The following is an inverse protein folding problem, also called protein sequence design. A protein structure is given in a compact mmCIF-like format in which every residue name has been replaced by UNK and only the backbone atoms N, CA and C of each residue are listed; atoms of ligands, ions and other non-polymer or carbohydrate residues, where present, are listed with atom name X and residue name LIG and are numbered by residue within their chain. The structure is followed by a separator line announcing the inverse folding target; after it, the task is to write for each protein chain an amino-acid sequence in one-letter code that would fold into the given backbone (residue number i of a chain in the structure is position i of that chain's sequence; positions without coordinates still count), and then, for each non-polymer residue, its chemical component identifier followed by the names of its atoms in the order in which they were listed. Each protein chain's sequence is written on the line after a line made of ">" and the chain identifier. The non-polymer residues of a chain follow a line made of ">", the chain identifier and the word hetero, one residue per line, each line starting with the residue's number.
data_IF_978347162019
#
_entry.id   IF_978347162019
#
_cell.length_a   1.000
_cell.length_b   1.000
_cell.length_c   1.000
_cell.angle_alpha   90.00
_cell.angle_beta   90.00
_cell.angle_gamma   90.00
#
_symmetry.space_group_name_H-M   'P 1'
#
loop_
_entity.id
_entity.type
_entity.pdbx_description
1 polymer ?
#
# COMPACT_ATOMS: atom_id res chain seq x y z
N UNK A 1 45.25 51.86 -1.77
CA UNK A 1 44.27 52.02 -2.92
C UNK A 1 43.22 50.45 -3.14
N UNK A 2 42.90 49.85 -2.02
CA UNK A 2 42.39 48.58 -1.59
C UNK A 2 41.22 48.37 -0.98
N UNK A 3 40.84 49.74 -0.32
CA UNK A 3 39.60 49.94 0.67
C UNK A 3 38.37 49.67 0.26
N UNK A 4 38.40 49.94 -0.90
CA UNK A 4 37.04 50.22 -1.57
C UNK A 4 36.02 49.28 -2.66
N UNK A 5 36.65 48.43 -2.89
CA UNK A 5 36.03 47.27 -3.62
C UNK A 5 34.78 46.38 -2.40
N UNK A 6 35.30 46.48 -1.30
CA UNK A 6 34.58 45.44 -0.46
C UNK A 6 33.15 46.23 -0.24
N UNK A 7 33.03 47.46 -0.19
CA UNK A 7 32.14 48.16 0.47
C UNK A 7 31.08 48.26 -0.86
N UNK A 8 31.41 48.10 -2.29
CA UNK A 8 30.41 48.09 -3.37
C UNK A 8 30.69 46.82 -3.78
N UNK A 9 30.59 45.75 -3.43
CA UNK A 9 29.52 44.61 -3.51
C UNK A 9 28.94 44.04 -2.69
N UNK A 10 28.81 44.75 -0.90
CA UNK A 10 27.60 44.70 -0.14
C UNK A 10 26.66 45.70 -0.31
N UNK A 11 26.72 46.76 -1.80
CA UNK A 11 25.52 48.19 -2.33
C UNK A 11 24.74 46.98 -3.35
N UNK A 12 25.58 46.16 -3.93
CA UNK A 12 24.60 45.63 -5.24
C UNK A 12 23.43 45.10 -4.79
N UNK A 13 22.15 45.62 -4.92
CA UNK A 13 20.60 44.90 -4.68
C UNK A 13 20.94 43.24 -5.31
N UNK A 14 22.02 42.89 -5.69
CA UNK A 14 21.68 41.67 -6.65
C UNK A 14 21.52 39.94 -5.78
N UNK A 15 21.96 39.92 -4.37
CA UNK A 15 21.50 38.76 -3.78
C UNK A 15 20.28 38.89 -3.23
N UNK A 16 19.54 40.14 -2.86
CA UNK A 16 18.17 40.07 -2.72
C UNK A 16 17.09 39.93 -4.17
N UNK A 17 17.54 40.41 -5.00
CA UNK A 17 16.91 39.57 -6.73
C UNK A 17 17.25 38.61 -6.62
N UNK A 18 18.18 37.85 -6.60
CA UNK A 18 18.61 36.46 -6.44
C UNK A 18 17.64 36.04 -5.52
N UNK A 19 17.62 36.25 -4.36
CA UNK A 19 16.57 35.37 -3.82
C UNK A 19 15.18 35.66 -3.52
N UNK A 20 14.92 37.16 -3.99
CA UNK A 20 13.32 37.09 -4.27
C UNK A 20 13.10 36.48 -6.37
N UNK A 21 14.12 36.27 -6.91
CA UNK A 21 13.76 35.48 -8.07
C UNK A 21 13.97 34.22 -7.59
N UNK A 22 14.52 33.48 -7.41
CA UNK A 22 14.27 32.04 -6.55
C UNK A 22 13.23 32.02 -5.79
N UNK A 23 12.45 32.69 -5.21
CA UNK A 23 11.35 33.03 -4.45
C UNK A 23 10.05 32.91 -5.13
N UNK A 24 10.38 33.37 -6.30
CA UNK A 24 9.31 34.24 -7.28
C UNK A 24 9.22 32.71 -8.07
N UNK A 25 10.45 32.11 -8.61
CA UNK A 25 10.45 30.76 -9.81
C UNK A 25 9.71 30.06 -8.58
N UNK A 26 10.18 30.27 -7.40
CA UNK A 26 9.36 28.95 -6.71
C UNK A 26 7.51 28.45 -6.47
N UNK A 27 7.43 30.06 -6.05
CA UNK A 27 5.67 30.71 -6.01
C UNK A 27 5.23 30.31 -7.37
N UNK A 28 5.67 31.08 -8.33
CA UNK A 28 5.24 30.11 -9.91
C UNK A 28 5.36 28.56 -10.34
N UNK A 29 6.29 27.84 -9.96
CA UNK A 29 6.09 26.67 -9.77
C UNK A 29 4.87 26.05 -9.33
N UNK A 30 5.28 26.09 -7.97
CA UNK A 30 3.99 26.09 -7.29
C UNK A 30 2.47 26.54 -7.57
N UNK A 31 2.21 27.24 -7.73
CA UNK A 31 0.92 27.62 -8.89
C UNK A 31 0.82 27.17 -10.19
N UNK A 32 2.17 26.87 -10.89
CA UNK A 32 1.94 26.22 -12.31
C UNK A 32 1.45 24.35 -11.52
N UNK A 33 1.62 23.90 -10.83
CA UNK A 33 1.49 22.72 -10.13
C UNK A 33 0.24 22.59 -9.60
N UNK A 34 -0.17 23.11 -8.57
CA UNK A 34 -1.53 23.98 -8.69
C UNK A 34 -2.40 23.83 -9.20
N UNK A 35 -2.44 24.88 -10.45
CA UNK A 35 -3.20 24.96 -11.65
C UNK A 35 -3.73 23.82 -12.33
N UNK A 36 -2.08 22.95 -13.26
CA UNK A 36 -2.19 22.02 -13.44
C UNK A 36 -2.89 20.92 -13.01
N UNK A 37 -2.64 20.71 -11.41
CA UNK A 37 -3.53 19.84 -10.87
C UNK A 37 -4.62 19.99 -11.06
N UNK A 38 -5.06 21.33 -10.39
CA UNK A 38 -6.89 21.80 -10.59
C UNK A 38 -7.23 21.61 -11.77
N UNK A 39 -6.71 21.67 -13.14
CA UNK A 39 -7.04 20.95 -14.33
C UNK A 39 -7.52 19.35 -14.82
N UNK A 40 -6.48 19.04 -14.16
CA UNK A 40 -6.38 17.50 -14.47
C UNK A 40 -7.50 16.82 -13.75
N UNK A 41 -8.23 17.52 -12.71
CA UNK A 41 -9.02 17.24 -11.74
C UNK A 41 -10.44 17.76 -12.24
N UNK A 42 -10.41 19.01 -13.04
CA UNK A 42 -11.43 19.67 -13.52
C UNK A 42 -12.05 19.07 -15.13
N UNK A 43 -10.96 18.39 -15.58
CA UNK A 43 -11.23 17.68 -16.63
C UNK A 43 -11.34 16.02 -16.87
N UNK A 44 -10.57 15.54 -15.85
CA UNK A 44 -11.12 13.93 -15.24
C UNK A 44 -12.16 13.49 -15.65
N UNK A 45 -12.36 12.85 -16.89
CA UNK A 45 -13.51 11.80 -17.27
C UNK A 45 -14.01 11.28 -16.22
N UNK A 46 -13.24 11.45 -15.02
CA UNK A 46 -13.41 10.13 -13.81
C UNK A 46 -13.99 11.05 -12.68
N UNK A 47 -13.86 12.16 -12.60
CA UNK A 47 -14.35 13.22 -11.66
C UNK A 47 -15.45 12.93 -11.08
N UNK A 48 -16.75 12.32 -11.50
CA UNK A 48 -17.94 11.47 -10.78
C UNK A 48 -17.25 10.29 -9.77
N UNK A 49 -16.47 9.64 -10.32
CA UNK A 49 -16.06 8.26 -9.67
C UNK A 49 -15.28 8.96 -7.99
N UNK A 50 -14.39 9.60 -8.75
CA UNK A 50 -13.51 10.41 -7.61
C UNK A 50 -14.72 11.50 -6.70
N UNK A 51 -15.54 12.01 -6.41
CA UNK A 51 -16.79 12.33 -6.24
C UNK A 51 -17.37 11.74 -4.76
N UNK A 52 -17.83 10.38 -5.44
CA UNK A 52 -18.52 9.60 -5.18
C UNK A 52 -17.97 8.88 -4.19
N UNK A 53 -16.32 8.50 -4.38
CA UNK A 53 -15.21 8.01 -3.57
C UNK A 53 -15.14 8.37 -2.40
N UNK A 54 -15.37 9.74 -2.62
CA UNK A 54 -15.12 10.90 -1.24
C UNK A 54 -16.51 10.57 -0.37
N UNK A 55 -17.45 11.11 -0.95
CA UNK A 55 -18.84 10.44 -0.46
C UNK A 55 -18.90 8.97 0.05
N UNK A 56 -18.79 8.24 -0.47
CA UNK A 56 -18.03 7.16 0.29
C UNK A 56 -17.33 6.82 1.16
N UNK A 57 -15.91 7.52 1.52
CA UNK A 57 -15.19 7.41 2.76
C UNK A 57 -15.89 8.38 3.54
N UNK A 58 -16.33 9.07 3.58
CA UNK A 58 -17.24 10.26 4.54
C UNK A 58 -18.51 9.62 4.93
N UNK A 59 -19.03 8.99 4.32
CA UNK A 59 -19.78 7.85 4.90
C UNK A 59 -19.55 6.92 5.97
N UNK A 60 -18.58 6.10 5.07
CA UNK A 60 -17.87 4.81 5.90
C UNK A 60 -16.30 5.39 6.29
N UNK A 61 -16.38 5.93 6.97
CA UNK A 61 -14.67 6.05 8.17
C UNK A 61 -13.89 4.83 7.69
N UNK A 62 -14.74 3.76 8.07
CA UNK A 62 -13.94 2.47 8.46
C UNK A 62 -12.83 1.87 7.10
N UNK A 63 -12.90 2.70 5.95
CA UNK A 63 -12.59 2.24 4.58
C UNK A 63 -11.03 3.03 5.22
N UNK A 64 -11.24 4.35 5.18
CA UNK A 64 -9.72 4.86 5.49
C UNK A 64 -9.32 4.20 7.06
N UNK A 65 -9.71 4.26 8.05
CA UNK A 65 -9.24 3.88 9.09
C UNK A 65 -8.12 2.57 9.14
N UNK A 66 -8.87 2.01 8.69
CA UNK A 66 -8.49 0.45 8.26
C UNK A 66 -7.31 0.67 7.56
N UNK A 67 -7.46 1.39 6.68
CA UNK A 67 -6.09 1.55 6.15
C UNK A 67 -4.95 1.95 6.86
N UNK A 68 -5.75 3.01 7.48
CA UNK A 68 -4.29 4.01 8.48
C UNK A 68 -3.53 3.09 9.94
N UNK A 69 -4.71 2.09 10.20
CA UNK A 69 -4.31 1.26 11.72
C UNK A 69 -3.09 0.24 10.69
N UNK A 70 -3.76 0.12 9.88
CA UNK A 70 -2.47 -1.35 9.40
C UNK A 70 -0.95 -0.31 8.71
N UNK A 71 -1.18 0.92 8.24
CA UNK A 71 -0.20 1.50 8.40
C UNK A 71 1.03 2.27 9.96
N UNK A 72 0.12 2.34 10.66
CA UNK A 72 0.31 2.95 11.86
C UNK A 72 1.18 1.61 12.61
N UNK A 73 0.41 0.44 12.25
CA UNK A 73 0.50 -1.11 12.99
C UNK A 73 2.29 -1.31 12.29
N UNK A 74 2.71 -1.19 10.96
CA UNK A 74 4.32 -0.95 10.74
C UNK A 74 4.66 -0.45 10.72
N UNK A 75 4.35 1.01 10.91
CA UNK A 75 5.13 1.83 11.72
C UNK A 75 5.63 1.87 13.14
N UNK A 76 4.83 1.45 13.82
CA UNK A 76 5.26 0.94 15.10
C UNK A 76 6.42 -0.07 15.44
N UNK A 77 5.80 -0.89 14.57
CA UNK A 77 6.81 -1.82 14.35
C UNK A 77 7.78 -1.92 14.20
N UNK A 78 8.44 -1.12 12.71
CA UNK A 78 9.38 -0.81 12.55
C UNK A 78 10.55 0.73 13.10
N UNK A 79 9.63 1.07 14.27
CA UNK A 79 9.94 2.42 15.40
C UNK A 79 10.60 1.09 16.57
N UNK A 80 10.03 0.56 17.06
CA UNK A 80 10.40 -0.49 18.01
C UNK A 80 11.74 -1.50 17.79
N UNK A 81 11.93 -1.81 16.52
CA UNK A 81 12.66 -2.97 15.82
C UNK A 81 13.92 -2.39 15.72
N UNK A 82 13.69 -1.45 15.14
CA UNK A 82 15.39 -0.78 14.55
C UNK A 82 15.46 0.63 14.94
N UNK A 83 14.44 1.19 16.03
CA UNK A 83 15.16 2.69 16.38
C UNK A 83 15.89 2.53 17.97
N UNK A 84 16.93 2.53 18.15
CA UNK A 84 17.71 2.44 19.75
C UNK A 84 17.05 3.81 20.21
N UNK A 85 16.41 3.93 20.87
CA UNK A 85 15.79 5.19 21.84
C UNK A 85 17.44 4.91 22.71
N UNK A 86 18.42 5.84 22.28
CA UNK A 86 19.20 5.65 23.43
C UNK A 86 19.38 7.00 24.70
N UNK A 87 18.57 7.80 24.54
CA UNK A 87 18.64 8.50 25.40
C UNK A 87 17.14 9.54 25.62
N UNK A 88 16.35 10.07 26.50
CA UNK A 88 14.81 10.79 26.74
C UNK A 88 15.40 12.00 26.11
N UNK A 89 16.74 12.71 25.62
CA UNK A 89 17.00 13.67 25.11
C UNK A 89 16.14 13.84 23.99
N UNK A 90 15.99 13.05 23.17
CA UNK A 90 15.94 12.56 21.90
C UNK A 90 14.11 12.83 21.19
N UNK A 91 13.48 12.58 22.35
CA UNK A 91 12.28 13.20 22.28
C UNK A 91 11.94 14.45 22.82
N UNK A 92 12.55 15.30 23.31
CA UNK A 92 12.41 16.69 23.54
C UNK A 92 11.55 17.74 21.99
N UNK A 93 10.35 18.26 22.30
CA UNK A 93 9.27 19.04 21.90
C UNK A 93 10.28 20.23 21.09
N UNK A 94 11.27 20.73 21.98
CA UNK A 94 12.29 21.70 21.50
C UNK A 94 12.87 21.53 20.54
N UNK A 95 12.77 20.43 19.95
CA UNK A 95 13.81 20.22 18.29
C UNK A 95 12.34 20.14 17.38
N UNK A 96 11.30 19.52 17.81
CA UNK A 96 10.03 19.85 16.72
C UNK A 96 9.98 21.48 15.54
N UNK A 97 10.25 22.40 17.00
CA UNK A 97 9.98 23.47 16.38
C UNK A 97 11.26 24.87 15.77
N UNK A 98 12.26 23.90 15.74
CA UNK A 98 13.18 24.88 14.89
C UNK A 98 13.32 24.56 13.68
N UNK A 99 12.54 24.85 12.95
CA UNK A 99 12.62 24.86 10.94
C UNK A 99 13.51 25.25 10.66
N UNK A 100 14.65 26.18 11.14
CA UNK A 100 15.81 26.95 10.52
C UNK A 100 17.35 25.99 10.98
N UNK A 101 16.86 24.60 11.57
CA UNK A 101 17.58 23.64 10.97
C UNK A 101 17.63 22.75 10.31
N UNK A 102 16.43 22.45 9.88
CA UNK A 102 16.13 21.56 8.91
C UNK A 102 17.47 21.04 7.98
N UNK A 103 17.95 19.84 7.74
CA UNK A 103 18.19 19.68 6.46
C UNK A 103 17.94 19.28 5.07
N UNK A 104 16.99 19.97 4.31
CA UNK A 104 16.05 19.92 2.96
C UNK A 104 17.05 19.04 2.27
N UNK A 105 16.54 17.94 1.86
CA UNK A 105 17.26 17.54 0.70
C UNK A 105 16.93 17.49 -0.82
N UNK A 106 17.88 17.06 -2.01
CA UNK A 106 17.64 18.00 -3.27
C UNK A 106 16.61 17.03 -4.05
N UNK A 107 15.73 18.01 -4.05
CA UNK A 107 14.55 17.47 -5.30
C UNK A 107 14.96 16.31 -6.00
N UNK A 108 16.22 16.23 -6.76
CA UNK A 108 16.41 15.38 -7.74
C UNK A 108 16.61 13.76 -6.80
N UNK A 109 17.41 13.69 -5.37
CA UNK A 109 17.16 12.53 -4.81
C UNK A 109 15.86 11.62 -4.64
N UNK A 110 15.11 12.98 -4.42
CA UNK A 110 13.80 12.25 -4.19
C UNK A 110 12.74 11.81 -4.94
N UNK A 111 13.24 12.72 -6.37
CA UNK A 111 12.52 11.75 -7.66
C UNK A 111 12.59 10.97 -8.01
N UNK A 112 14.14 9.86 -7.66
CA UNK A 112 14.45 8.92 -8.05
C UNK A 112 13.57 7.18 -7.01
N UNK A 113 13.86 8.24 -5.82
CA UNK A 113 13.61 7.38 -4.25
C UNK A 113 11.43 7.31 -4.56
N UNK A 114 10.76 8.10 -4.90
CA UNK A 114 9.61 8.11 -4.88
C UNK A 114 8.85 6.98 -5.47
N UNK A 115 9.41 7.06 -6.98
CA UNK A 115 8.71 6.49 -8.48
C UNK A 115 7.97 5.30 -7.94
N UNK A 116 8.93 3.81 -7.41
CA UNK A 116 8.33 2.85 -7.03
C UNK A 116 7.72 2.93 -6.32
N UNK A 117 8.15 3.37 -5.02
CA UNK A 117 6.55 3.51 -3.60
C UNK A 117 5.45 4.01 -3.98
N UNK A 118 5.40 4.83 -5.29
CA UNK A 118 3.99 5.32 -5.66
C UNK A 118 3.61 4.27 -6.67
N UNK A 119 4.35 3.97 -7.39
CA UNK A 119 4.21 2.69 -8.67
C UNK A 119 3.58 1.77 -7.70
N UNK A 120 4.20 1.15 -6.66
CA UNK A 120 3.65 0.00 -5.33
C UNK A 120 2.25 0.66 -5.00
N UNK A 121 1.90 2.02 -4.61
CA UNK A 121 0.90 2.47 -4.20
C UNK A 121 -0.66 1.97 -4.92
N UNK A 122 -0.32 2.61 -6.31
CA UNK A 122 -1.33 2.42 -7.40
C UNK A 122 -1.91 1.07 -7.50
N UNK A 123 -0.55 0.02 -7.42
CA UNK A 123 -0.85 -1.34 -7.81
C UNK A 123 -1.38 -1.94 -6.65
N UNK A 124 -1.14 -1.11 -5.48
CA UNK A 124 -2.00 -2.20 -4.27
C UNK A 124 -3.44 -1.73 -4.10
N UNK A 125 -4.31 -0.58 -4.88
CA UNK A 125 -5.74 -0.15 -4.76
C UNK A 125 -6.25 -1.58 -5.78
N UNK A 126 -5.77 -2.46 -6.63
CA UNK A 126 -6.17 -3.44 -7.11
C UNK A 126 -5.94 -4.35 -6.89
N UNK A 127 -5.03 -5.16 -6.27
CA UNK A 127 -4.82 -6.39 -5.40
C UNK A 127 -4.76 -6.21 -3.58
N UNK A 128 -3.33 -5.94 -3.86
CA UNK A 128 -3.71 -5.55 -2.21
C UNK A 128 -2.66 -3.96 -1.29
N UNK A 129 -3.74 -3.31 -0.91
CA UNK A 129 -3.50 -1.88 -0.94
C UNK A 129 -2.95 -1.98 0.04
N UNK A 130 -2.46 -2.03 1.20
CA UNK A 130 -1.85 -2.13 2.55
C UNK A 130 -0.85 -3.37 2.84
N UNK A 131 0.82 -3.13 3.52
CA UNK A 131 1.28 -3.97 4.15
C UNK A 131 0.68 -4.42 5.61
N UNK A 132 -0.03 -5.90 5.78
CA UNK A 132 -0.29 -6.41 6.80
C UNK A 132 0.28 -6.72 8.00
N UNK A 133 1.10 -7.12 7.95
CA UNK A 133 2.35 -7.18 8.86
C UNK A 133 2.71 -5.73 9.73
N UNK A 134 2.91 -5.69 10.81
CA UNK A 134 2.35 -6.94 12.05
C UNK A 134 1.62 -7.24 12.73
N UNK A 135 -0.12 -6.41 12.20
CA UNK A 135 -1.26 -6.89 12.51
C UNK A 135 -1.99 -8.21 11.81
N UNK A 136 -1.13 -8.75 10.88
CA UNK A 136 -1.54 -9.92 10.37
C UNK A 136 -0.72 -11.16 11.76
N UNK A 137 -0.62 -10.81 12.61
CA UNK A 137 0.10 -11.62 14.01
C UNK A 137 -1.38 -12.12 14.94
N UNK A 138 -1.97 -10.55 14.72
CA UNK A 138 -3.29 -10.37 15.71
C UNK A 138 -4.50 -11.11 14.62
N UNK A 139 -4.42 -11.32 13.45
CA UNK A 139 -5.29 -12.07 12.36
C UNK A 139 -5.19 -13.50 12.35
N UNK A 140 -3.87 -13.98 12.67
CA UNK A 140 -3.62 -15.36 12.48
C UNK A 140 -3.90 -16.06 14.12
N UNK A 141 -3.72 -15.11 15.05
CA UNK A 141 -4.36 -15.63 16.55
C UNK A 141 -5.78 -16.16 16.34
N UNK A 142 -6.57 -14.97 15.75
CA UNK A 142 -7.95 -14.81 15.67
C UNK A 142 -8.47 -16.09 14.65
N UNK A 143 -7.82 -16.53 13.36
CA UNK A 143 -8.07 -17.44 12.97
C UNK A 143 -7.51 -18.50 13.62
N UNK A 144 -6.55 -18.97 14.32
CA UNK A 144 -6.10 -20.25 14.88
C UNK A 144 -7.48 -20.65 16.21
N UNK A 145 -7.92 -19.34 16.67
CA UNK A 145 -8.76 -19.40 17.98
C UNK A 145 -10.12 -19.22 17.13
N UNK A 146 -10.41 -19.67 15.96
CA UNK A 146 -11.73 -19.90 15.29
C UNK A 146 -12.67 -18.43 15.76
N UNK A 147 -12.40 -17.28 15.72
CA UNK A 147 -13.33 -16.51 16.04
C UNK A 147 -14.29 -16.21 15.14
N UNK A 148 -15.48 -16.02 15.26
CA UNK A 148 -16.94 -15.92 14.79
C UNK A 148 -16.85 -17.35 13.59
N UNK A 149 -16.31 -17.82 13.76
CA UNK A 149 -16.63 -19.16 13.48
C UNK A 149 -15.53 -19.42 11.73
N UNK A 150 -14.78 -17.86 11.59
CA UNK A 150 -14.01 -17.62 10.42
C UNK A 150 -13.24 -19.02 10.08
N UNK A 151 -12.47 -19.61 10.75
CA UNK A 151 -11.34 -20.69 10.70
C UNK A 151 -12.48 -21.90 9.88
N UNK A 152 -13.54 -22.31 10.82
CA UNK A 152 -14.61 -23.03 10.21
C UNK A 152 -15.05 -22.87 8.53
N UNK A 153 -15.37 -21.77 8.63
CA UNK A 153 -15.93 -20.82 7.40
C UNK A 153 -15.12 -21.54 6.36
N UNK A 154 -13.83 -20.82 6.59
CA UNK A 154 -12.90 -21.20 5.25
C UNK A 154 -12.69 -22.59 5.00
N UNK A 155 -12.20 -23.53 6.40
CA UNK A 155 -11.87 -24.46 5.65
C UNK A 155 -13.33 -25.07 4.60
N UNK A 156 -14.43 -24.51 5.54
CA UNK A 156 -15.40 -25.53 4.43
C UNK A 156 -15.55 -24.70 2.92
N UNK A 157 -15.41 -23.81 3.06
CA UNK A 157 -15.33 -23.22 1.69
C UNK A 157 -14.03 -23.49 0.79
N UNK A 158 -13.01 -23.56 1.02
CA UNK A 158 -11.89 -24.23 0.80
C UNK A 158 -12.31 -26.05 -0.27
N UNK A 159 -12.56 -26.65 1.38
CA UNK A 159 -13.46 -28.13 0.92
C UNK A 159 -14.56 -28.27 -0.31
N UNK A 160 -14.89 -26.94 -0.36
CA UNK A 160 -16.42 -27.08 -0.84
C UNK A 160 -16.28 -26.68 -2.58
N UNK A 161 -15.31 -25.76 -2.43
CA UNK A 161 -14.65 -25.24 -4.02
C UNK A 161 -13.14 -26.19 -4.58
N UNK A 162 -12.20 -26.50 -3.90
CA UNK A 162 -11.21 -27.28 -3.88
C UNK A 162 -11.17 -29.14 -3.95
N UNK A 163 -11.89 -29.47 -3.36
CA UNK A 163 -11.78 -30.69 -3.11
C UNK A 163 -10.81 -31.25 -1.87
N UNK A 164 -10.47 -32.06 -1.98
CA UNK A 164 -8.77 -32.89 -1.84
C UNK A 164 -7.85 -31.78 -1.65
N UNK A 165 -7.57 -31.02 -3.07
CA UNK A 165 -6.99 -29.73 -2.87
C UNK A 165 -7.44 -28.66 -1.97
N UNK A 166 -8.10 -28.54 -1.50
CA UNK A 166 -8.51 -27.20 -0.20
C UNK A 166 -7.89 -27.46 1.20
N UNK A 167 -7.65 -28.62 1.53
CA UNK A 167 -6.82 -29.20 2.71
C UNK A 167 -5.69 -28.96 2.49
N UNK A 168 -5.09 -28.93 1.23
CA UNK A 168 -3.55 -28.51 1.23
C UNK A 168 -3.13 -27.43 0.79
N UNK A 169 -3.91 -26.61 0.32
CA UNK A 169 -4.23 -24.94 0.53
C UNK A 169 -4.31 -24.93 1.76
N UNK A 170 -5.45 -25.34 2.39
CA UNK A 170 -5.47 -24.64 4.11
C UNK A 170 -4.31 -24.84 5.04
N UNK A 171 -3.32 -26.15 4.87
CA UNK A 171 -2.09 -26.47 5.52
C UNK A 171 -1.11 -25.59 5.35
N UNK A 172 -1.06 -25.35 3.86
CA UNK A 172 0.04 -24.11 3.05
C UNK A 172 -0.79 -22.56 4.07
N UNK A 173 -1.87 -22.35 4.55
CA UNK A 173 -1.94 -21.45 4.99
C UNK A 173 -2.24 -21.25 6.44
N UNK A 174 -2.18 -22.78 7.06
CA UNK A 174 -2.30 -22.86 8.43
C UNK A 174 -0.38 -22.48 8.49
N UNK A 175 0.60 -23.30 8.30
CA UNK A 175 2.21 -23.21 8.09
C UNK A 175 2.35 -21.82 8.05
N UNK A 176 2.33 -20.92 7.08
CA UNK A 176 2.06 -19.06 6.75
C UNK A 176 1.27 -18.49 7.77
N UNK A 177 0.73 -19.03 8.35
CA UNK A 177 -0.29 -18.33 9.43
C UNK A 177 1.10 -18.33 11.02
N UNK A 178 1.45 -19.84 10.90
CA UNK A 178 2.34 -20.04 12.51
C UNK A 178 3.70 -18.93 12.22
N UNK A 179 4.44 -19.11 11.13
CA UNK A 179 5.38 -18.53 10.35
C UNK A 179 4.72 -16.55 10.46
N UNK A 180 3.78 -16.13 10.57
CA UNK A 180 3.89 -14.84 10.84
C UNK A 180 3.93 -14.73 12.33
N UNK A 181 3.67 -15.35 12.98
CA UNK A 181 3.29 -15.76 14.42
C UNK A 181 4.63 -15.55 14.74
N UNK A 182 5.86 -16.54 14.51
CA UNK A 182 6.95 -16.17 14.89
C UNK A 182 7.60 -15.36 14.37
N UNK A 183 7.24 -14.74 13.21
CA UNK A 183 8.44 -13.42 12.68
C UNK A 183 8.45 -12.02 13.14
N UNK A 184 7.45 -11.64 14.22
CA UNK A 184 8.18 -10.47 15.14
C UNK A 184 9.36 -11.30 16.35
N UNK A 185 9.07 -12.02 16.84
CA UNK A 185 10.26 -12.87 17.79
C UNK A 185 11.60 -12.94 16.88
N UNK A 186 11.20 -13.76 15.46
CA UNK A 186 12.57 -13.65 14.75
C UNK A 186 12.73 -12.64 14.70
N UNK A 187 12.35 -11.30 14.23
CA UNK A 187 13.36 -10.20 14.00
C UNK A 187 13.29 -8.90 15.37
N UNK A 188 12.45 -9.00 16.02
CA UNK A 188 13.33 -8.86 17.57
C UNK A 188 14.31 -9.19 18.23
N UNK A 189 14.82 -10.75 18.06
CA UNK A 189 15.77 -11.60 18.31
C UNK A 189 17.14 -11.68 17.84
N UNK A 190 17.13 -10.45 16.44
CA UNK A 190 17.89 -10.76 15.43
C UNK A 190 19.24 -10.16 16.21
N UNK A 191 19.08 -8.82 16.59
CA UNK A 191 20.05 -7.94 17.39
C UNK A 191 21.25 -9.39 18.47
N UNK A 192 20.84 -10.25 18.71
CA UNK A 192 21.41 -10.84 19.72
C UNK A 192 21.78 -12.05 19.39
N UNK A 193 20.97 -12.60 18.07
CA UNK A 193 21.40 -13.68 17.57
C UNK A 193 22.50 -13.17 16.53
N UNK A 194 22.86 -12.12 16.21
CA UNK A 194 24.08 -11.59 15.77
C UNK A 194 25.39 -11.83 16.18
N UNK A 195 25.02 -11.97 17.75
CA UNK A 195 26.12 -12.16 18.31
C UNK A 195 26.78 -13.62 18.41
N UNK A 196 25.80 -14.68 18.40
CA UNK A 196 25.63 -16.17 18.24
C UNK A 196 25.96 -16.64 16.47
N UNK A 197 25.56 -16.13 15.68
CA UNK A 197 25.08 -16.40 14.38
C UNK A 197 25.97 -15.73 13.28
N UNK A 198 26.32 -16.45 12.63
CA UNK A 198 27.50 -15.82 11.32
C UNK A 198 26.28 -14.97 10.57
N UNK A 199 26.56 -13.88 10.60
CA UNK A 199 25.71 -13.19 9.36
C UNK A 199 24.71 -13.77 7.91
N UNK A 200 25.29 -14.40 7.17
CA UNK A 200 24.43 -15.32 6.46
C UNK A 200 23.58 -16.53 6.97
N UNK A 201 23.76 -16.92 8.24
CA UNK A 201 22.79 -17.97 9.07
C UNK A 201 21.61 -16.86 9.27
N UNK A 202 21.70 -15.83 9.82
CA UNK A 202 21.05 -14.85 10.27
C UNK A 202 19.83 -14.45 9.25
N UNK A 203 20.44 -13.90 7.72
CA UNK A 203 19.94 -13.92 7.05
C UNK A 203 19.11 -15.15 6.11
N UNK A 204 19.55 -15.83 6.01
CA UNK A 204 18.77 -17.24 5.57
C UNK A 204 17.58 -17.09 6.65
N UNK A 205 17.81 -17.35 8.12
CA UNK A 205 16.49 -17.39 9.17
C UNK A 205 15.70 -16.36 8.41
N UNK A 206 16.18 -15.17 8.81
CA UNK A 206 15.04 -14.05 8.12
C UNK A 206 14.46 -13.89 6.91
N UNK A 207 15.18 -14.32 6.12
CA UNK A 207 14.45 -14.69 4.98
C UNK A 207 13.46 -15.31 4.76
N UNK A 208 13.87 -16.58 5.13
CA UNK A 208 12.47 -17.94 5.47
C UNK A 208 11.46 -17.41 5.43
N UNK A 209 11.70 -17.23 6.68
CA UNK A 209 10.89 -17.02 8.10
C UNK A 209 9.78 -15.83 7.14
N UNK A 210 10.26 -14.74 6.84
CA UNK A 210 9.47 -13.43 6.22
C UNK A 210 8.42 -14.18 4.76
N UNK A 211 9.71 -15.06 3.65
CA UNK A 211 9.06 -15.74 2.64
C UNK A 211 7.90 -16.66 3.21
N UNK A 212 7.76 -17.27 3.97
CA UNK A 212 6.64 -18.34 4.55
C UNK A 212 5.95 -17.58 5.45
N UNK A 213 5.88 -16.46 6.16
CA UNK A 213 5.22 -15.60 6.41
C UNK A 213 4.06 -14.97 5.51
N UNK A 214 4.72 -14.23 4.52
CA UNK A 214 4.47 -13.54 3.49
C UNK A 214 3.01 -14.00 2.74
N UNK A 215 2.64 -15.18 2.52
CA UNK A 215 1.59 -15.75 2.02
C UNK A 215 0.40 -15.49 2.91
N UNK A 216 0.59 -15.69 4.41
CA UNK A 216 -0.39 -15.26 5.10
C UNK A 216 -1.15 -13.85 5.15
N UNK A 217 0.47 -13.09 5.27
CA UNK A 217 0.15 -11.80 5.37
C UNK A 217 -0.65 -11.07 4.03
N UNK A 218 0.02 -11.66 2.91
CA UNK A 218 -0.87 -11.48 1.95
C UNK A 218 -2.39 -11.60 1.63
N UNK A 219 -2.73 -12.89 1.90
CA UNK A 219 -4.06 -13.36 1.93
C UNK A 219 -4.89 -12.32 2.94
N UNK A 220 -4.64 -11.96 4.21
CA UNK A 220 -4.78 -11.37 4.98
C UNK A 220 -5.17 -10.03 4.02
N UNK A 221 -4.33 -9.29 3.17
CA UNK A 221 -4.65 -7.95 2.87
C UNK A 221 -5.90 -8.28 2.13
N UNK A 222 -5.79 -9.29 1.24
CA UNK A 222 -6.53 -9.16 0.11
C UNK A 222 -8.02 -9.55 0.44
N UNK A 223 -7.97 -10.37 1.84
CA UNK A 223 -9.42 -10.52 2.06
C UNK A 223 -10.50 -8.88 3.17
N UNK A 224 -8.79 -8.15 3.48
CA UNK A 224 -9.61 -7.00 3.89
C UNK A 224 -9.75 -6.18 2.77
N UNK A 225 -9.38 -6.05 1.82
CA UNK A 225 -9.52 -5.27 0.61
C UNK A 225 -10.50 -5.71 0.15
N UNK A 226 -10.95 -6.98 -0.17
CA UNK A 226 -12.41 -7.66 -0.70
C UNK A 226 -13.04 -7.27 0.27
N UNK A 227 -13.31 -7.25 1.56
CA UNK A 227 -14.28 -6.40 2.25
C UNK A 227 -14.38 -4.96 2.49
N UNK A 228 -13.12 -4.38 1.90
CA UNK A 228 -13.72 -2.79 1.83
C UNK A 228 -14.36 -2.05 0.50
N UNK A 229 -13.99 -3.68 -0.18
CA UNK A 229 -14.43 -3.55 -2.47
C UNK A 229 -16.27 -3.53 -1.59
N UNK A 230 -16.38 -4.57 -0.85
CA UNK A 230 -18.04 -4.89 -0.53
C UNK A 230 -18.80 -3.57 0.41
N UNK A 231 -17.84 -2.88 1.15
CA UNK A 231 -18.26 -2.01 1.84
C UNK A 231 -19.06 -1.10 0.96
N UNK A 232 -18.17 -0.64 -0.02
CA UNK A 232 -17.97 0.57 -1.37
C UNK A 232 -19.02 0.13 -2.20
N UNK A 233 -19.38 -0.98 -2.24
CA UNK A 233 -20.36 -1.96 -3.38
C UNK A 233 -21.74 -1.51 -2.56
N UNK A 234 -21.86 -1.75 -1.44
CA UNK A 234 -23.00 -1.81 -0.22
C UNK A 234 -23.31 -0.20 -0.38
N UNK A 235 -22.46 1.18 -0.54
CA UNK A 235 -22.97 2.45 -0.35
C UNK A 235 -23.20 2.60 -1.78
N UNK A 236 -22.84 2.46 -2.98
CA UNK A 236 -23.61 1.92 -3.84
C UNK A 236 -24.93 1.69 -4.40
N UNK A 237 -25.30 0.91 -3.82
CA UNK A 237 -26.09 0.34 -3.95
C UNK A 237 -27.53 1.17 -3.02
N UNK A 238 -26.86 2.00 -2.03
CA UNK A 238 -28.02 2.27 -0.83
C UNK A 238 -28.01 1.47 0.12
N UNK A 239 -27.22 0.37 0.20
CA UNK A 239 -27.53 -0.88 1.52
C UNK A 239 -27.31 -0.43 2.67
N UNK A 240 -28.28 -0.84 3.64
CA UNK A 240 -27.65 -1.05 5.03
C UNK A 240 -27.41 -2.60 4.99
N UNK A 241 -26.41 -2.54 6.30
CA UNK A 241 -26.11 -3.98 6.95
C UNK A 241 -25.61 -3.84 7.84
N UNK A 242 -25.53 -5.01 8.55
CA UNK A 242 -24.82 -5.07 9.87
C UNK A 242 -22.95 -5.89 9.80
N UNK A 243 -22.52 -5.36 10.48
CA UNK A 243 -20.97 -5.64 10.15
C UNK A 243 -20.78 -7.18 10.19
N UNK A 244 -21.21 -8.01 11.23
CA UNK A 244 -20.87 -9.30 11.37
C UNK A 244 -21.24 -10.08 10.05
N UNK A 245 -22.40 -9.88 9.16
CA UNK A 245 -23.29 -10.20 8.12
C UNK A 245 -21.82 -9.86 6.91
N UNK A 246 -21.89 -8.66 6.83
CA UNK A 246 -20.53 -8.22 5.51
C UNK A 246 -19.71 -9.16 5.87
N UNK A 247 -19.16 -9.56 7.12
CA UNK A 247 -17.92 -9.81 7.17
C UNK A 247 -17.68 -11.48 6.42
N UNK A 248 -18.82 -12.21 6.98
CA UNK A 248 -19.12 -13.58 6.33
C UNK A 248 -19.18 -13.78 4.95
N UNK A 249 -20.38 -12.57 4.47
CA UNK A 249 -20.25 -11.99 2.76
C UNK A 249 -18.86 -11.94 2.38
N UNK A 250 -18.10 -10.96 2.57
CA UNK A 250 -16.57 -10.86 2.12
C UNK A 250 -16.02 -12.14 2.22
N UNK A 251 -16.12 -13.20 3.17
CA UNK A 251 -15.39 -14.09 3.43
C UNK A 251 -16.19 -15.00 2.30
N UNK A 252 -17.60 -15.27 2.21
CA UNK A 252 -17.67 -16.20 0.43
C UNK A 252 -17.16 -15.67 -1.09
N UNK A 253 -16.89 -14.07 -0.78
CA UNK A 253 -16.56 -13.41 -2.16
C UNK A 253 -14.66 -13.71 -1.62
N UNK A 254 -14.36 -13.90 -0.78
CA UNK A 254 -12.76 -14.28 -0.74
C UNK A 254 -12.62 -15.84 -1.41
N UNK A 255 -13.30 -16.09 -0.74
CA UNK A 255 -13.03 -17.79 -1.53
C UNK A 255 -13.32 -17.77 -3.40
N UNK A 256 -13.51 -16.83 -3.94
CA UNK A 256 -13.80 -16.91 -5.43
C UNK A 256 -12.11 -16.53 -5.61
N UNK A 257 -11.99 -15.12 -5.34
CA UNK A 257 -10.22 -14.25 -5.47
C UNK A 257 -9.51 -15.14 -5.34
N UNK A 258 -9.53 -16.38 -4.37
CA UNK A 258 -8.35 -17.22 -3.77
C UNK A 258 -7.50 -17.61 -4.87
N UNK A 259 -8.16 -17.79 -5.86
CA UNK A 259 -7.55 -18.52 -7.14
C UNK A 259 -6.45 -17.52 -7.96
N UNK A 260 -6.98 -16.48 -8.28
CA UNK A 260 -6.17 -15.24 -8.33
C UNK A 260 -5.08 -14.62 -7.33
N UNK A 261 -5.50 -14.53 -6.33
CA UNK A 261 -4.29 -14.16 -5.15
C UNK A 261 -3.45 -15.52 -4.98
N UNK A 262 -3.69 -16.70 -5.11
CA UNK A 262 -2.62 -17.70 -5.32
C UNK A 262 -1.74 -17.29 -6.18
N UNK A 263 -2.19 -17.01 -7.50
CA UNK A 263 -1.09 -16.71 -8.73
C UNK A 263 -0.61 -15.52 -8.23
N UNK A 264 -1.62 -14.62 -7.56
CA UNK A 264 -0.17 -13.19 -7.45
C UNK A 264 0.77 -13.68 -6.48
N UNK A 265 0.09 -14.59 -5.22
CA UNK A 265 1.81 -15.26 -4.49
C UNK A 265 2.48 -15.82 -5.15
N UNK A 266 1.90 -16.39 -5.92
CA UNK A 266 2.91 -17.44 -6.37
C UNK A 266 4.32 -17.63 -7.77
N UNK A 267 3.76 -15.81 -8.14
CA UNK A 267 4.63 -15.20 -9.01
C UNK A 267 5.33 -14.23 -8.29
N UNK A 268 4.49 -13.50 -7.30
CA UNK A 268 5.81 -12.89 -6.16
C UNK A 268 6.36 -13.50 -5.39
N UNK A 269 6.22 -14.82 -5.16
CA UNK A 269 7.01 -15.68 -4.41
C UNK A 269 8.34 -16.30 -5.38
N UNK A 270 7.84 -16.46 -6.99
CA UNK A 270 9.27 -16.64 -7.65
C UNK A 270 9.68 -15.70 -7.87
N UNK A 271 9.06 -14.61 -8.24
CA UNK A 271 10.06 -13.35 -8.92
C UNK A 271 10.86 -12.56 -7.49
N UNK A 272 10.19 -12.05 -6.71
CA UNK A 272 10.57 -11.33 -5.33
C UNK A 272 11.43 -11.99 -4.28
N UNK A 273 10.53 -13.57 -3.38
CA UNK A 273 10.93 -14.09 -2.59
C UNK A 273 12.96 -15.12 -3.05
N UNK A 274 11.85 -15.87 -3.92
CA UNK A 274 12.87 -17.07 -4.00
C UNK A 274 13.92 -16.58 -4.78
N UNK A 275 14.36 -15.76 -5.37
CA UNK A 275 15.55 -15.06 -5.75
C UNK A 275 16.69 -14.99 -4.57
N UNK A 276 15.77 -13.90 -3.64
CA UNK A 276 16.50 -13.55 -2.27
C UNK A 276 16.62 -14.45 -1.20
N UNK A 277 15.75 -15.54 -1.26
CA UNK A 277 16.17 -16.63 0.01
C UNK A 277 17.28 -17.43 -1.05
N UNK A 278 17.26 -17.82 -1.89
CA UNK A 278 18.59 -18.02 -2.82
C UNK A 278 19.76 -17.56 -2.64
N UNK A 279 19.76 -16.14 -3.04
CA UNK A 279 20.89 -15.02 -2.78
C UNK A 279 21.53 -15.56 -1.36
N UNK A 280 20.92 -15.98 -0.30
CA UNK A 280 21.45 -16.15 1.25
C UNK A 280 21.36 -17.80 1.50
N UNK A 281 21.21 -18.87 0.40
CA UNK A 281 21.36 -19.56 0.41
C UNK A 281 23.09 -20.25 -0.61
N UNK A 282 22.81 -19.75 -1.14
CA UNK A 282 23.50 -20.39 -2.61
C UNK A 282 24.60 -19.16 -3.08
N UNK A 283 24.75 -17.49 -2.16
CA UNK A 283 25.41 -17.17 -2.66
C UNK A 283 25.74 -16.19 -4.34
N UNK A 284 24.23 -16.22 -4.24
CA UNK A 284 24.11 -15.61 -5.94
C UNK A 284 24.23 -14.46 -6.14
N UNK A 285 25.35 -13.74 -7.19
CA UNK A 285 26.14 -12.26 -6.81
C UNK A 285 24.47 -11.38 -7.48
N UNK A 286 24.71 -10.23 -7.27
CA UNK A 286 23.84 -8.85 -7.50
C UNK A 286 22.38 -8.82 -7.43
N UNK A 287 22.00 -10.20 -6.54
CA UNK A 287 20.23 -10.19 -6.57
C UNK A 287 19.82 -8.96 -5.61
N UNK A 288 20.40 -8.17 -5.26
CA UNK A 288 19.78 -7.28 -4.12
C UNK A 288 19.26 -6.05 -5.62
N UNK A 289 20.31 -5.99 -6.48
CA UNK A 289 20.54 -4.48 -7.87
C UNK A 289 19.58 -5.07 -8.72
N UNK A 290 18.66 -6.65 -8.73
CA UNK A 290 17.70 -6.51 -9.42
C UNK A 290 16.27 -7.00 -9.19
N UNK A 291 15.72 -6.35 -7.35
CA UNK A 291 15.20 -6.23 -6.49
C UNK A 291 13.68 -5.31 -6.71
N UNK A 292 14.69 -4.21 -7.10
CA UNK A 292 13.90 -2.57 -7.75
C UNK A 292 13.11 -3.35 -8.76
N UNK A 293 14.08 -3.97 -9.97
CA UNK A 293 12.85 -3.81 -11.17
C UNK A 293 12.73 -5.23 -11.00
N UNK A 294 12.05 -6.25 -10.80
CA UNK A 294 11.38 -7.49 -9.79
C UNK A 294 10.13 -6.83 -9.31
N UNK A 295 10.22 -5.97 -8.36
CA UNK A 295 8.91 -5.03 -7.88
C UNK A 295 7.96 -3.91 -8.96
N UNK A 296 9.27 -3.64 -9.67
CA UNK A 296 8.80 -2.74 -10.96
C UNK A 296 7.65 -4.15 -11.23
N UNK A 297 8.48 -5.05 -12.00
CA UNK A 297 7.39 -5.87 -12.63
C UNK A 297 6.32 -6.67 -12.34
N UNK A 298 6.01 -6.46 -10.64
CA UNK A 298 4.82 -7.06 -10.29
C UNK A 298 4.14 -6.08 -10.33
N UNK A 299 4.80 -4.56 -9.94
CA UNK A 299 3.62 -3.60 -9.88
C UNK A 299 3.01 -3.32 -11.15
N UNK A 300 3.70 -3.59 -12.31
CA UNK A 300 2.99 -3.81 -13.92
C UNK A 300 2.40 -4.55 -13.91
N UNK A 301 2.69 -5.55 -13.73
CA UNK A 301 1.44 -7.26 -14.02
C UNK A 301 0.47 -6.71 -13.15
N UNK A 302 0.18 -6.25 -11.88
CA UNK A 302 -1.41 -6.26 -11.12
C UNK A 302 -1.75 -4.72 -11.28
N UNK A 303 -1.12 -4.20 -12.09
CA UNK A 303 -1.60 -2.87 -12.99
C UNK A 303 -2.44 -3.61 -13.76
N UNK A 304 -1.89 -4.55 -14.63
CA UNK A 304 -2.44 -4.46 -15.75
C UNK A 304 -3.51 -5.12 -16.61
N UNK A 305 -3.50 -5.96 -14.83
CA UNK A 305 -4.55 -6.83 -14.36
C UNK A 305 -6.26 -6.27 -13.40
N UNK A 306 -5.75 -4.88 -13.06
CA UNK A 306 -6.57 -3.97 -12.06
C UNK A 306 -7.67 -4.25 -11.95
N UNK A 307 -8.51 -4.75 -12.81
CA UNK A 307 -10.04 -5.43 -13.06
C UNK A 307 -10.26 -6.34 -12.27
N UNK A 308 -9.26 -7.39 -12.61
CA UNK A 308 -9.60 -8.83 -11.70
C UNK A 308 -10.20 -9.31 -10.75
N UNK A 309 -9.48 -8.47 -9.62
CA UNK A 309 -10.23 -8.69 -8.05
C UNK A 309 -11.50 -7.98 -8.27
N UNK A 310 -11.73 -7.21 -8.25
CA UNK A 310 -13.39 -6.50 -8.80
C UNK A 310 -14.25 -7.34 -9.71
N UNK A 311 -13.93 -7.80 -10.63
CA UNK A 311 -14.74 -8.05 -11.16
C UNK A 311 -14.84 -9.88 -10.36
N UNK A 312 -14.09 -10.69 -10.18
CA UNK A 312 -14.01 -11.81 -9.44
C UNK A 312 -15.56 -11.61 -7.85
N UNK A 313 -15.16 -10.45 -7.04
CA UNK A 313 -15.79 -10.19 -6.24
C UNK A 313 -16.74 -10.35 -6.15
N UNK A 314 -17.61 -9.34 -7.35
CA UNK A 314 -18.94 -8.83 -8.02
C UNK A 314 -19.44 -10.00 -8.48
N UNK A 315 -19.15 -10.10 -9.54
CA UNK A 315 -19.98 -11.48 -10.58
C UNK A 315 -19.80 -12.91 -9.78
N UNK A 316 -18.76 -13.01 -8.94
CA UNK A 316 -18.67 -15.25 -8.52
C UNK A 316 -18.15 -15.86 -9.72
N UNK A 317 -17.68 -14.91 -10.85
CA UNK A 317 -17.05 -15.68 -12.18
C UNK A 317 -15.80 -16.71 -11.59
N UNK A 318 -15.69 -17.47 -12.66
CA UNK A 318 -14.20 -17.96 -12.59
C UNK A 318 -13.35 -17.48 -13.28
N UNK A 319 -11.95 -17.75 -12.91
CA UNK A 319 -10.94 -17.22 -13.06
C UNK A 319 -10.94 -16.54 -14.57
N UNK A 320 -11.19 -17.55 -15.28
CA UNK A 320 -11.07 -17.45 -17.25
C UNK A 320 -12.04 -16.46 -17.36
N UNK A 321 -13.48 -16.72 -17.07
CA UNK A 321 -14.68 -15.94 -16.99
C UNK A 321 -13.89 -13.85 -17.15
N UNK A 322 -13.69 -14.28 -15.60
CA UNK A 322 -12.72 -12.81 -15.13
C UNK A 322 -11.95 -12.08 -15.78
N UNK A 323 -11.26 -13.27 -16.56
CA UNK A 323 -9.60 -12.28 -17.50
C UNK A 323 -10.43 -12.21 -18.99
N UNK A 324 -11.42 -12.96 -19.47
CA UNK A 324 -12.18 -12.13 -20.34
C UNK A 324 -13.39 -11.23 -20.16
N UNK A 325 -13.70 -10.99 -19.25
CA UNK A 325 -13.99 -9.59 -18.58
C UNK A 325 -13.31 -8.33 -18.34
N UNK A 326 -12.40 -8.91 -17.92
CA UNK A 326 -11.08 -7.69 -17.54
C UNK A 326 -10.42 -7.28 -19.09
N UNK A 327 -10.70 -8.06 -20.40
CA UNK A 327 -10.20 -7.80 -21.54
C UNK A 327 -11.21 -6.69 -22.28
N UNK A 328 -12.47 -7.10 -22.26
CA UNK A 328 -13.49 -6.16 -22.41
C UNK A 328 -13.35 -5.20 -21.55
N UNK A 329 -13.20 -5.06 -20.50
CA UNK A 329 -13.19 -3.82 -19.54
C UNK A 329 -12.30 -2.77 -20.14
N UNK A 330 -11.23 -3.19 -20.69
CA UNK A 330 -10.22 -2.26 -21.19
C UNK A 330 -10.07 -2.14 -22.18
N UNK A 331 -11.10 -2.64 -23.55
CA UNK A 331 -10.98 -2.53 -24.82
C UNK A 331 -12.27 -1.35 -24.86
N UNK A 332 -13.13 -1.18 -23.81
CA UNK A 332 -14.36 -0.45 -24.21
C UNK A 332 -14.14 0.85 -22.82
N UNK A 333 -13.10 0.73 -22.01
CA UNK A 333 -12.98 1.93 -20.82
C UNK A 333 -11.38 2.06 -21.05
N UNK A 334 -10.49 2.09 -21.85
CA UNK A 334 -8.96 2.21 -21.42
C UNK A 334 -9.07 3.47 -21.23
N UNK A 335 -9.67 4.98 -21.87
CA UNK A 335 -9.93 6.22 -21.85
C UNK A 335 -9.85 6.54 -20.32
N UNK A 336 -11.02 6.14 -19.88
CA UNK A 336 -11.05 6.40 -18.02
C UNK A 336 -10.41 5.74 -17.48
N UNK A 337 -9.79 4.49 -17.93
CA UNK A 337 -8.66 3.71 -17.04
C UNK A 337 -7.64 4.45 -16.91
N UNK A 338 -7.16 4.63 -17.78
CA UNK A 338 -5.77 5.97 -18.23
C UNK A 338 -5.22 6.99 -16.84
N UNK A 339 -7.13 7.68 -17.45
CA UNK A 339 -6.75 9.05 -16.74
C UNK A 339 -7.37 8.50 -15.21
N UNK A 340 -8.25 7.11 -14.69
CA UNK A 340 -7.34 6.59 -13.55
C UNK A 340 -6.62 6.82 -12.63
N UNK A 341 -5.28 5.67 -13.49
CA UNK A 341 -4.55 5.51 -13.01
C UNK A 341 -3.36 6.65 -12.81
N UNK A 342 -3.17 8.34 -13.98
CA UNK A 342 -2.65 9.13 -13.91
C UNK A 342 -2.94 9.62 -12.28
N UNK A 343 -4.37 9.68 -12.28
CA UNK A 343 -4.86 10.20 -11.13
C UNK A 343 -4.37 9.77 -9.94
N UNK A 344 -4.25 8.27 -9.80
CA UNK A 344 -3.84 7.71 -8.43
C UNK A 344 -1.88 7.51 -9.05
N UNK A 345 -1.67 7.86 -10.00
CA UNK A 345 -0.14 8.03 -9.65
C UNK A 345 -0.09 8.99 -9.61
N UNK A 346 -0.21 10.47 -9.60
CA UNK A 346 0.29 11.60 -9.30
C UNK A 346 -0.15 11.81 -7.89
N UNK A 347 -1.72 11.32 -7.12
CA UNK A 347 -1.72 11.41 -5.55
C UNK A 347 -0.71 10.17 -4.42
N UNK A 348 -0.53 8.69 -5.41
CA UNK A 348 0.55 8.46 -4.61
C UNK A 348 1.99 9.11 -5.08
N UNK A 349 2.18 9.31 -5.71
CA UNK A 349 3.42 10.41 -6.28
C UNK A 349 3.60 11.06 -5.21
N UNK A 350 2.81 12.22 -5.21
CA UNK A 350 2.45 13.85 -4.28
C UNK A 350 2.66 12.94 -3.21
N UNK A 351 2.61 12.12 -2.30
CA UNK A 351 2.03 11.66 -0.56
C UNK A 351 3.61 11.46 -0.41
N UNK A 352 3.61 10.21 -1.16
CA UNK A 352 5.74 9.83 -1.06
C UNK A 352 6.14 10.86 -1.33
N UNK A 353 6.49 11.83 -2.42
CA UNK A 353 7.22 12.86 -2.33
C UNK A 353 7.55 13.72 -1.18
N UNK A 354 5.91 14.31 -0.45
CA UNK A 354 6.33 14.90 0.59
C UNK A 354 6.69 14.16 2.15
N UNK A 355 6.56 12.53 2.18
CA UNK A 355 7.27 11.52 2.77
C UNK A 355 8.47 11.72 2.77
N UNK A 356 8.91 11.28 1.41
CA UNK A 356 10.82 12.21 1.70
C UNK A 356 11.23 12.84 1.55
N UNK A 357 10.65 14.62 1.41
CA UNK A 357 11.09 15.19 1.40
C UNK A 357 11.40 15.83 2.90
N UNK A 358 9.96 15.56 3.74
CA UNK A 358 9.82 15.52 5.17
C UNK A 358 10.87 14.66 5.99
N UNK A 359 10.95 13.61 5.71
CA UNK A 359 12.00 12.56 6.21
C UNK A 359 13.24 12.79 6.14
N UNK A 360 13.76 13.30 5.23
CA UNK A 360 15.15 14.24 4.83
C UNK A 360 15.28 15.16 5.45
N UNK A 361 13.98 16.04 5.80
CA UNK A 361 14.55 17.22 6.39
C UNK A 361 14.79 17.06 8.06
N UNK A 362 13.99 15.72 8.47
CA UNK A 362 13.36 15.94 10.17
C UNK A 362 14.44 14.24 10.34
N UNK A 363 15.28 13.70 9.39
CA UNK A 363 16.06 12.49 9.63
C UNK A 363 16.50 12.49 11.15
N UNK A 364 17.03 13.70 11.48
CA UNK A 364 17.83 13.30 12.83
C UNK A 364 17.22 13.77 14.14
N UNK A 365 16.05 14.07 14.29
CA UNK A 365 15.07 14.06 15.10
C UNK A 365 13.78 13.88 15.37
N UNK A 366 14.26 12.18 16.63
CA UNK A 366 13.13 11.12 16.65
C UNK A 366 12.14 11.94 16.95
N UNK A 367 11.56 12.48 18.00
CA UNK A 367 10.05 13.15 17.94
C UNK A 367 9.61 13.78 16.86
N UNK A 368 10.29 14.72 16.11
CA UNK A 368 9.64 15.01 14.55
C UNK A 368 9.18 14.07 13.52
N UNK A 369 10.15 12.83 13.74
CA UNK A 369 9.74 11.56 12.95
C UNK A 369 8.62 11.06 13.22
N UNK A 370 8.70 10.39 14.43
CA UNK A 370 7.41 9.81 15.19
C UNK A 370 6.23 10.76 14.50
N UNK A 371 5.65 12.25 15.33
CA UNK A 371 5.45 12.93 14.54
C UNK A 371 4.19 12.86 13.24
N UNK A 372 5.35 12.89 12.47
CA UNK A 372 5.55 12.92 10.74
C UNK A 372 4.97 11.26 10.67
N UNK A 373 5.66 10.68 10.45
CA UNK A 373 5.25 9.15 10.53
C UNK A 373 3.28 8.52 10.74
N UNK A 374 3.27 9.27 11.95
CA UNK A 374 1.75 9.07 12.74
C UNK A 374 1.09 9.81 11.63
N UNK A 375 1.34 10.87 11.15
CA UNK A 375 0.38 11.73 10.24
C UNK A 375 0.65 11.50 9.00
N UNK A 376 1.48 11.09 8.54
CA UNK A 376 1.54 10.22 7.04
C UNK A 376 1.07 8.78 7.01
N UNK A 377 0.86 8.08 7.90
CA UNK A 377 0.42 6.77 7.54
C UNK A 377 -1.28 6.96 7.95
N UNK A 378 -1.92 8.37 8.41
CA UNK A 378 -3.44 8.79 8.30
C UNK A 378 -3.56 9.29 7.04
N UNK A 379 -3.01 10.13 6.65
CA UNK A 379 -2.73 11.14 5.06
C UNK A 379 -2.97 9.58 4.13
N UNK A 380 -1.83 8.82 3.89
CA UNK A 380 -1.83 8.03 3.05
C UNK A 380 -3.12 6.85 3.71
N UNK A 381 -3.58 6.61 4.55
CA UNK A 381 -4.78 6.02 4.78
C UNK A 381 -5.84 6.45 3.87
N UNK A 382 -6.25 7.60 4.22
CA UNK A 382 -7.33 8.57 3.49
C UNK A 382 -7.52 8.58 2.27
N UNK A 383 -5.92 8.89 1.28
CA UNK A 383 -5.80 8.88 -0.31
C UNK A 383 -6.03 7.49 -0.77
N UNK A 384 -5.83 5.97 0.00
CA UNK A 384 -5.70 5.27 -0.28
C UNK A 384 -7.21 4.98 -0.09
N UNK A 385 -7.75 4.74 1.00
CA UNK A 385 -9.37 4.27 0.88
C UNK A 385 -10.08 5.05 -0.07
N UNK A 386 -9.29 6.43 -0.33
CA UNK A 386 -10.73 7.53 -1.36
C UNK A 386 -10.24 6.79 -3.13
N UNK A 387 -8.80 6.59 -3.30
CA UNK A 387 -8.96 5.78 -4.67
C UNK A 387 -9.20 4.46 -5.30
N UNK A 388 -9.50 3.77 -3.77
CA UNK A 388 -10.33 2.34 -3.90
C UNK A 388 -11.69 2.76 -3.81
N UNK A 389 -11.83 3.77 -3.02
CA UNK A 389 -13.67 3.79 -3.21
C UNK A 389 -13.97 4.34 -4.71
N UNK A 390 -13.28 5.37 -4.91
CA UNK A 390 -13.45 6.03 -6.01
C UNK A 390 -13.27 5.08 -7.61
N UNK A 391 -12.22 3.59 -7.53
CA UNK A 391 -12.09 2.92 -8.41
C UNK A 391 -13.15 1.70 -8.40
N UNK A 392 -13.62 1.54 -7.29
CA UNK A 392 -15.16 1.03 -7.15
C UNK A 392 -16.07 1.35 -7.92
N UNK A 393 -16.73 2.50 -7.47
CA UNK A 393 -17.40 3.08 -8.11
C UNK A 393 -16.99 3.54 -9.80
N UNK A 394 -16.39 3.93 -10.12
CA UNK A 394 -15.68 3.93 -11.47
C UNK A 394 -15.97 3.03 -12.17
N UNK A 395 -15.20 1.69 -11.67
CA UNK A 395 -15.68 0.38 -12.56
C UNK A 395 -17.06 -0.48 -12.33
N UNK A 396 -17.82 0.40 -11.36
CA UNK A 396 -19.52 0.50 -11.81
C UNK A 396 -20.08 0.95 -12.60
N UNK A 397 -19.88 2.60 -13.08
CA UNK A 397 -20.49 3.37 -13.86
C UNK A 397 -19.74 2.62 -15.16
N UNK A 398 -18.69 1.94 -15.10
CA UNK A 398 -18.47 1.32 -16.66
C UNK A 398 -19.10 -0.02 -16.74
N UNK A 399 -20.13 -0.54 -15.83
CA UNK A 399 -20.65 -1.83 -16.37
C UNK A 399 -22.18 -1.94 -16.51
N UNK A 400 -22.43 -0.67 -16.91
CA UNK A 400 -24.19 -0.37 -17.36
C UNK A 400 -24.50 -1.24 -17.72
N UNK A 401 -24.19 -2.22 -18.65
CA UNK A 401 -25.11 -3.74 -19.44
C UNK A 401 -25.00 -4.63 -18.64
N UNK A 402 -24.50 -5.22 -17.19
CA UNK A 402 -24.16 -6.42 -16.72
C UNK A 402 -25.21 -6.55 -15.44
N UNK A 403 -25.95 -5.37 -15.34
CA UNK A 403 -27.16 -5.08 -14.16
C UNK A 403 -27.51 -6.23 -13.68
N UNK A 404 -28.27 -6.62 -14.89
CA UNK A 404 -29.22 -7.54 -14.69
C UNK A 404 -29.14 -9.45 -14.78
N UNK A 405 -27.81 -9.69 -14.27
CA UNK A 405 -26.81 -10.94 -13.95
C UNK A 405 -26.38 -11.01 -12.57
N UNK A 406 -26.19 -9.85 -11.89
CA UNK A 406 -26.38 -9.50 -10.30
C UNK A 406 -26.77 -10.74 -9.56
N UNK A 407 -27.21 -11.88 -9.26
CA UNK A 407 -27.92 -12.65 -8.68
C UNK A 407 -27.16 -12.44 -6.97
N UNK A 408 -27.98 -10.83 -6.51
CA UNK A 408 -27.78 -10.37 -5.04
C UNK A 408 -29.12 -10.47 -4.41
N UNK A 409 -29.39 -11.27 -3.46
CA UNK A 409 -30.03 -11.50 -1.97
C UNK A 409 -31.53 -11.96 -2.92
N UNK A 410 -31.61 -13.06 -3.39
CA UNK A 410 -32.37 -13.55 -2.73
C UNK A 410 -32.65 -14.81 -1.58
N UNK A 411 -32.31 -13.98 -0.36
CA UNK A 411 -32.29 -14.90 0.84
C UNK A 411 -33.04 -13.94 1.95
#
# INVERSE_FOLDING_TARGET
>A
MECWSDVLIRITPLPILAESGQAVLGVYGWVGLCGGYALVMLFAPVRRALVDGLHCLGRYQRIWITFAVLGFGYFVFQFVTFTPIQNWADLELSQIASLPQWTWPRLSEIWTETLLPALEGVAGIFDNATTTYPLSVVAAVLMIVNWRGLHSALVRALRKRYGFWGYLVYLILLLSALASLLKPIVFWRLPEWSRLLPAAGLLRVSATVDAAAFIFEYLVGVYIQVYLITVCLAWTRGLSFEEGELFRFAMRRFSYVLEWAGIVVAVSTLILRLPLVLAYFINIPRVLDYLPIARVLMSGLIIAFCSLQISLVLHNETLIEAMRAHVHFIQKNAGRLAWSLVICGIHFYGIMACDAILRGAIADRLGALLLWKFSFACIRGVVTGWLLASWVCLFRQCETGRIHQEKWIQY
#
